data_IF_749353113234
#
_entry.id   IF_749353113234
#
_cell.length_a   1.000
_cell.length_b   1.000
_cell.length_c   1.000
_cell.angle_alpha   90.00
_cell.angle_beta   90.00
_cell.angle_gamma   90.00
#
_symmetry.space_group_name_H-M   'P 1'
#
loop_
_entity.id
_entity.type
_entity.pdbx_description
1 polymer ?
#
# COMPACT_ATOMS: atom_id res chain seq x y z
N UNK A 1 -11.85 -2.79 -7.15
CA UNK A 1 -12.85 -4.29 -7.57
C UNK A 1 -11.75 -4.86 -8.36
N UNK A 2 -11.06 -4.46 -9.57
CA UNK A 2 -10.62 -5.57 -10.33
C UNK A 2 -9.35 -6.75 -10.13
N UNK A 3 -8.53 -5.50 -9.24
CA UNK A 3 -7.07 -6.19 -8.44
C UNK A 3 -7.65 -7.42 -7.62
N UNK A 4 -8.93 -7.59 -6.90
CA UNK A 4 -9.11 -8.34 -6.41
C UNK A 4 -10.24 -9.26 -6.19
N UNK A 5 -10.57 -9.37 -7.87
CA UNK A 5 -11.56 -9.70 -8.37
C UNK A 5 -11.73 -12.31 -8.21
N UNK A 6 -10.78 -12.30 -8.45
CA UNK A 6 -10.45 -13.62 -7.90
C UNK A 6 -10.54 -14.03 -6.53
N UNK A 7 -10.54 -13.11 -5.85
CA UNK A 7 -10.89 -13.43 -4.51
C UNK A 7 -12.21 -12.95 -3.70
N UNK A 8 -12.82 -12.08 -4.68
CA UNK A 8 -14.37 -11.39 -4.29
C UNK A 8 -15.81 -12.34 -5.22
N UNK A 9 -15.12 -12.80 -6.20
CA UNK A 9 -15.81 -13.36 -7.22
C UNK A 9 -16.62 -14.58 -6.32
N UNK A 10 -17.95 -15.00 -5.75
CA UNK A 10 -18.63 -15.55 -5.72
C UNK A 10 -18.33 -15.77 -3.82
N UNK A 11 -17.84 -15.25 -3.19
CA UNK A 11 -17.97 -14.90 -1.44
C UNK A 11 -18.67 -13.30 -1.26
N UNK A 12 -19.82 -13.85 -0.74
CA UNK A 12 -20.50 -12.80 0.41
C UNK A 12 -18.94 -11.57 0.95
N UNK A 13 -19.35 -10.24 0.99
CA UNK A 13 -18.32 -9.09 1.62
C UNK A 13 -18.74 -7.92 1.95
N UNK A 14 -18.36 -7.42 2.83
CA UNK A 14 -18.67 -6.75 3.58
C UNK A 14 -18.16 -4.84 3.24
N UNK A 15 -18.69 -3.73 2.33
CA UNK A 15 -17.35 -2.69 2.36
C UNK A 15 -18.24 -1.75 3.43
N UNK A 16 -17.01 -1.48 3.90
CA UNK A 16 -16.95 -0.29 5.14
C UNK A 16 -16.60 1.02 4.33
N UNK A 17 -17.13 1.76 4.30
CA UNK A 17 -17.06 3.28 3.58
C UNK A 17 -17.15 4.46 4.91
N UNK A 18 -16.57 5.52 4.89
CA UNK A 18 -17.17 6.75 5.64
C UNK A 18 -17.60 7.73 5.26
N UNK A 19 -18.55 7.45 3.82
CA UNK A 19 -19.50 8.14 2.74
C UNK A 19 -20.73 7.57 2.88
N UNK A 20 -21.90 8.20 3.81
CA UNK A 20 -22.87 7.08 4.67
C UNK A 20 -24.07 7.11 3.08
N UNK A 21 -23.99 8.20 2.22
CA UNK A 21 -24.46 8.11 0.70
C UNK A 21 -24.51 7.07 -0.04
N UNK A 22 -23.16 6.28 0.16
CA UNK A 22 -23.13 4.47 -0.65
C UNK A 22 -24.02 3.96 -0.04
N UNK A 23 -24.38 3.86 1.39
CA UNK A 23 -25.38 2.42 1.79
C UNK A 23 -26.50 2.14 0.96
N UNK A 24 -26.73 3.53 0.38
CA UNK A 24 -27.87 3.14 -0.68
C UNK A 24 -27.80 3.21 -2.14
N UNK A 25 -26.57 2.86 -2.58
CA UNK A 25 -26.14 3.04 -4.13
C UNK A 25 -27.06 2.30 -4.63
N UNK A 26 -27.20 1.09 -3.94
CA UNK A 26 -27.82 -0.49 -4.80
C UNK A 26 -29.65 0.43 -4.66
N UNK A 27 -29.95 1.00 -4.06
CA UNK A 27 -31.08 1.15 -3.99
C UNK A 27 -31.69 2.47 -4.61
N UNK A 28 -30.86 3.76 -4.94
CA UNK A 28 -31.17 4.88 -5.67
C UNK A 28 -31.92 4.58 -7.61
N UNK A 29 -33.06 5.04 -7.38
CA UNK A 29 -33.63 5.04 -8.41
C UNK A 29 -33.22 6.12 -9.92
N UNK A 30 -32.65 6.80 -9.54
CA UNK A 30 -31.68 7.88 -10.31
C UNK A 30 -30.58 8.22 -9.83
N UNK A 31 -29.18 7.22 -11.24
CA UNK A 31 -28.07 7.06 -11.23
C UNK A 31 -27.66 8.21 -11.90
N UNK A 32 -26.62 9.12 -12.01
CA UNK A 32 -25.62 9.47 -13.15
C UNK A 32 -24.99 8.46 -13.86
N UNK A 33 -24.40 8.98 -14.93
CA UNK A 33 -23.95 7.92 -15.34
C UNK A 33 -22.64 7.06 -15.05
N UNK A 34 -22.06 7.87 -14.58
CA UNK A 34 -20.35 7.57 -13.82
C UNK A 34 -21.07 6.12 -12.69
N UNK A 35 -22.51 6.73 -11.72
CA UNK A 35 -22.46 5.87 -11.32
C UNK A 35 -23.41 4.58 -11.61
N UNK A 36 -24.30 4.73 -12.69
CA UNK A 36 -24.68 3.28 -13.80
C UNK A 36 -23.90 2.39 -13.72
N UNK A 37 -22.49 2.71 -14.76
CA UNK A 37 -21.30 2.36 -14.86
C UNK A 37 -20.66 1.62 -13.61
N UNK A 38 -20.39 2.28 -12.56
CA UNK A 38 -20.34 1.66 -11.13
C UNK A 38 -21.00 0.57 -10.90
N UNK A 39 -22.25 0.86 -10.87
CA UNK A 39 -23.43 -0.02 -10.29
C UNK A 39 -23.42 -1.75 -10.62
N UNK A 40 -23.37 -1.34 -12.23
CA UNK A 40 -22.53 -2.37 -13.01
C UNK A 40 -21.51 -3.44 -13.19
N UNK A 41 -20.52 -3.12 -12.47
CA UNK A 41 -18.96 -3.15 -12.51
C UNK A 41 -19.34 -3.89 -11.37
N UNK A 42 -20.34 -3.34 -10.26
CA UNK A 42 -20.06 -3.69 -8.52
C UNK A 42 -21.48 -5.35 -8.99
N UNK A 43 -22.14 -5.04 -10.05
CA UNK A 43 -23.45 -6.34 -10.02
C UNK A 43 -22.75 -7.94 -10.06
N UNK A 44 -21.93 -7.56 -10.48
CA UNK A 44 -20.69 -8.87 -10.31
C UNK A 44 -20.24 -9.77 -8.87
N UNK A 45 -20.53 -9.10 -8.35
CA UNK A 45 -20.51 -9.57 -6.55
C UNK A 45 -21.30 -9.34 -5.58
N UNK A 46 -21.36 -10.39 -4.99
CA UNK A 46 -22.39 -10.26 -3.68
C UNK A 46 -21.66 -9.28 -2.40
N UNK A 47 -22.16 -8.14 -2.25
CA UNK A 47 -21.59 -7.10 -1.60
C UNK A 47 -22.43 -6.58 -0.65
N UNK A 48 -22.31 -6.44 0.44
CA UNK A 48 -23.26 -4.89 1.36
C UNK A 48 -22.19 -3.83 1.88
N UNK A 49 -22.63 -2.56 1.53
CA UNK A 49 -22.32 -1.37 2.06
C UNK A 49 -22.91 -0.97 3.48
N UNK A 50 -21.55 -0.60 4.36
CA UNK A 50 -21.99 -0.08 5.58
C UNK A 50 -21.47 0.89 6.12
N UNK A 51 -21.67 1.65 6.41
CA UNK A 51 -21.47 2.95 7.13
C UNK A 51 -20.66 2.77 8.21
N UNK A 52 -19.16 3.58 8.57
CA UNK A 52 -18.30 3.96 9.16
C UNK A 52 -18.53 5.29 9.67
N UNK A 53 -17.71 5.49 10.98
CA UNK A 53 -17.15 6.86 10.82
C UNK A 53 -15.97 7.08 10.52
N UNK A 54 -15.54 8.46 9.52
CA UNK A 54 -14.42 8.57 9.57
C UNK A 54 -13.08 8.07 10.30
N UNK A 55 -13.59 8.37 11.44
CA UNK A 55 -12.64 7.77 12.53
C UNK A 55 -12.14 6.47 12.85
N UNK A 56 -13.03 5.54 12.45
CA UNK A 56 -12.63 4.19 12.22
C UNK A 56 -12.16 3.66 11.07
N UNK A 57 -12.43 4.75 10.26
CA UNK A 57 -11.52 4.25 8.85
C UNK A 57 -10.29 4.61 8.85
N UNK A 58 -9.49 4.52 9.81
CA UNK A 58 -8.06 5.30 10.02
C UNK A 58 -7.61 3.56 9.57
N UNK A 59 -7.59 2.59 8.88
CA UNK A 59 -6.97 1.52 8.17
C UNK A 59 -6.93 2.32 7.12
N UNK A 60 -8.03 2.61 6.31
CA UNK A 60 -8.12 2.80 4.91
C UNK A 60 -7.51 4.05 4.85
N UNK A 61 -7.88 5.42 5.33
CA UNK A 61 -7.04 6.66 5.45
C UNK A 61 -5.73 6.78 5.55
N UNK A 62 -5.49 6.05 6.55
CA UNK A 62 -3.64 5.56 6.24
C UNK A 62 -3.02 4.89 5.45
N UNK A 63 -3.57 4.43 4.47
CA UNK A 63 -3.19 3.75 2.83
C UNK A 63 -3.58 4.48 2.38
N UNK A 64 -4.36 5.73 2.17
CA UNK A 64 -4.77 6.63 1.54
C UNK A 64 -3.88 8.34 1.32
N UNK A 65 -3.49 8.31 2.71
CA UNK A 65 -2.50 9.36 2.84
C UNK A 65 -0.72 9.33 2.38
N UNK A 66 -0.67 9.25 1.13
CA UNK A 66 1.01 8.92 0.95
C UNK A 66 1.16 10.18 1.95
N UNK A 67 2.49 10.01 2.56
CA UNK A 67 2.92 11.24 3.31
C UNK A 67 3.81 12.04 2.43
N UNK A 68 3.49 13.22 2.70
CA UNK A 68 4.45 14.32 1.65
C UNK A 68 6.12 13.91 1.73
N UNK A 69 6.47 13.72 0.67
CA UNK A 69 8.07 13.46 0.20
C UNK A 69 8.62 14.44 1.35
N UNK A 70 9.54 13.96 2.23
CA UNK A 70 10.36 15.01 3.34
C UNK A 70 11.32 15.87 1.71
N UNK A 71 10.54 16.91 2.37
CA UNK A 71 11.04 18.19 0.79
C UNK A 71 12.40 18.52 2.33
N UNK A 72 12.88 17.60 1.73
CA UNK A 72 14.62 17.48 2.37
C UNK A 72 15.70 17.77 0.96
N UNK A 73 15.24 18.15 0.27
CA UNK A 73 16.04 18.64 -1.33
C UNK A 73 16.47 19.73 -0.59
N UNK A 74 17.98 19.97 0.28
CA UNK A 74 18.47 20.99 0.89
C UNK A 74 19.48 21.08 -1.12
N UNK A 75 19.80 22.39 -0.81
CA UNK A 75 21.24 22.77 -2.28
C UNK A 75 21.80 21.86 -2.80
N UNK A 76 22.57 21.51 -1.62
CA UNK A 76 23.44 20.61 -1.52
C UNK A 76 23.69 18.99 -2.03
N UNK A 77 22.49 18.35 -1.91
CA UNK A 77 21.75 17.13 -2.54
C UNK A 77 21.55 17.35 -3.83
N UNK A 78 21.19 18.86 -4.46
CA UNK A 78 20.96 19.25 -5.89
C UNK A 78 22.39 19.02 -6.75
N UNK A 79 23.08 19.56 -6.16
CA UNK A 79 24.95 19.79 -6.52
C UNK A 79 24.99 18.40 -6.54
N UNK A 80 25.09 17.76 -5.71
CA UNK A 80 25.46 16.52 -5.70
C UNK A 80 24.93 15.52 -6.81
N UNK A 81 23.89 15.59 -7.19
CA UNK A 81 23.07 14.44 -8.21
C UNK A 81 23.63 14.84 -9.31
N UNK A 82 24.02 16.49 -9.49
CA UNK A 82 23.90 17.21 -10.86
C UNK A 82 25.67 17.12 -11.02
N UNK A 83 26.25 16.74 -10.51
CA UNK A 83 27.83 16.49 -10.54
C UNK A 83 27.91 15.27 -10.81
N UNK A 84 27.05 14.10 -10.09
CA UNK A 84 26.78 12.67 -10.44
C UNK A 84 26.60 12.45 -11.93
N UNK A 85 25.33 13.04 -12.46
CA UNK A 85 24.70 12.51 -13.90
C UNK A 85 26.34 13.25 -14.32
N UNK A 86 26.26 14.50 -14.40
CA UNK A 86 27.51 15.12 -15.16
C UNK A 86 29.18 14.35 -15.26
N UNK A 87 29.41 13.79 -14.37
CA UNK A 87 30.17 12.53 -14.32
C UNK A 87 29.85 11.36 -15.23
N UNK A 88 28.58 10.99 -14.73
CA UNK A 88 28.31 9.62 -15.94
C UNK A 88 28.46 9.92 -17.65
N UNK A 89 27.75 11.54 -17.62
CA UNK A 89 27.91 11.74 -19.24
C UNK A 89 29.25 12.14 -19.87
N UNK A 90 30.42 11.91 -19.52
CA UNK A 90 31.81 12.70 -20.02
C UNK A 90 32.52 11.24 -19.74
N UNK A 91 32.20 10.13 -19.85
CA UNK A 91 33.18 9.11 -19.87
C UNK A 91 33.27 8.50 -21.46
N UNK A 92 34.47 8.30 -21.69
CA UNK A 92 34.62 8.11 -23.32
C UNK A 92 33.96 6.49 -23.90
N UNK A 93 33.65 6.38 -24.62
CA UNK A 93 33.04 5.17 -25.43
C UNK A 93 34.25 4.01 -24.89
N UNK A 94 33.69 3.00 -24.03
CA UNK A 94 34.56 2.04 -23.42
C UNK A 94 34.41 1.18 -24.89
N UNK A 95 35.49 0.77 -25.58
CA UNK A 95 35.80 -0.24 -26.96
C UNK A 95 35.23 -1.66 -26.18
N UNK A 96 34.29 -2.63 -26.76
CA UNK A 96 33.99 -4.10 -26.34
C UNK A 96 34.98 -5.04 -26.29
N UNK A 97 35.88 -5.31 -24.80
CA UNK A 97 36.67 -6.27 -24.85
C UNK A 97 35.12 -7.56 -25.06
N UNK A 98 35.81 -8.55 -25.82
CA UNK A 98 34.61 -9.87 -26.01
C UNK A 98 33.97 -10.48 -24.58
N UNK A 99 32.76 -10.44 -24.98
CA UNK A 99 32.07 -10.86 -23.58
C UNK A 99 32.26 -12.14 -23.10
N UNK A 100 32.94 -12.52 -21.87
CA UNK A 100 33.01 -13.63 -20.94
C UNK A 100 31.50 -13.64 -20.78
N UNK A 101 30.88 -14.56 -20.97
CA UNK A 101 29.63 -14.93 -20.56
C UNK A 101 29.91 -15.15 -18.96
N UNK A 102 29.13 -13.88 -18.51
CA UNK A 102 29.13 -13.76 -16.65
C UNK A 102 27.97 -14.06 -16.34
N UNK A 103 28.25 -15.07 -15.52
CA UNK A 103 27.21 -15.84 -14.85
C UNK A 103 26.66 -14.58 -14.25
N UNK A 104 25.47 -14.08 -14.33
CA UNK A 104 25.08 -13.27 -12.82
C UNK A 104 23.89 -14.08 -11.96
N UNK A 105 25.21 -14.03 -10.82
CA UNK A 105 24.35 -14.39 -9.79
C UNK A 105 23.74 -13.87 -8.77
N UNK A 106 22.36 -13.69 -8.71
CA UNK A 106 21.69 -12.77 -7.99
C UNK A 106 21.75 -13.56 -6.20
N UNK A 107 22.42 -13.16 -5.59
CA UNK A 107 22.44 -13.34 -4.11
C UNK A 107 21.71 -12.31 -3.44
N UNK A 108 20.90 -12.43 -2.73
CA UNK A 108 20.19 -11.83 -1.69
C UNK A 108 20.93 -11.70 -0.41
N UNK A 109 21.02 -10.35 -0.44
CA UNK A 109 22.24 -10.45 0.96
C UNK A 109 20.83 -10.11 1.94
N UNK A 110 21.72 -11.21 2.96
CA UNK A 110 20.88 -11.12 3.84
C UNK A 110 20.94 -9.87 4.68
N UNK A 111 22.24 -9.43 5.17
CA UNK A 111 21.98 -8.07 5.79
C UNK A 111 21.00 -6.52 4.88
N UNK A 112 21.05 -6.44 3.93
CA UNK A 112 20.02 -6.14 2.85
C UNK A 112 18.57 -6.16 3.73
N UNK A 113 18.38 -7.79 3.49
CA UNK A 113 17.21 -7.73 3.75
C UNK A 113 16.79 -7.04 5.59
N UNK A 114 17.63 -7.67 6.21
CA UNK A 114 17.32 -7.00 7.72
C UNK A 114 17.32 -5.41 7.42
N UNK A 115 18.56 -5.05 6.99
CA UNK A 115 18.43 -3.43 6.98
C UNK A 115 17.12 -2.71 6.03
N UNK A 116 16.51 -3.41 5.19
CA UNK A 116 14.84 -2.73 4.47
C UNK A 116 13.91 -3.77 5.64
N UNK A 117 14.09 -4.56 6.57
CA UNK A 117 12.96 -4.80 7.59
C UNK A 117 13.30 -3.44 9.21
N UNK A 118 14.33 -3.25 9.44
CA UNK A 118 15.00 -2.28 10.17
C UNK A 118 14.21 -1.18 9.59
N UNK A 119 14.66 -0.85 8.60
CA UNK A 119 14.06 0.56 7.92
C UNK A 119 12.36 0.31 8.11
N UNK A 120 11.57 -0.24 8.16
CA UNK A 120 10.52 0.09 8.15
C UNK A 120 9.75 0.20 10.12
N UNK A 121 10.74 -0.25 10.60
CA UNK A 121 10.79 -0.02 12.52
C UNK A 121 11.46 1.82 12.46
N UNK A 122 12.13 2.14 11.35
CA UNK A 122 12.44 3.83 12.01
C UNK A 122 11.46 4.52 11.13
N UNK A 123 10.90 4.21 10.28
CA UNK A 123 9.81 5.20 9.33
C UNK A 123 9.10 5.12 9.94
N UNK A 124 8.83 6.93 10.60
CA UNK A 124 7.48 7.55 11.36
C UNK A 124 5.87 7.14 10.85
N UNK A 125 6.18 6.89 9.08
CA UNK A 125 5.34 6.62 8.52
C UNK A 125 4.63 5.38 8.69
N UNK A 126 5.48 4.12 8.38
CA UNK A 126 5.61 3.05 8.57
C UNK A 126 4.68 2.52 9.88
N UNK A 127 5.28 2.78 10.89
CA UNK A 127 5.16 2.52 11.66
C UNK A 127 3.59 3.58 12.31
N UNK A 128 3.12 4.51 12.23
CA UNK A 128 1.87 5.02 12.47
C UNK A 128 0.93 4.06 11.41
N UNK A 129 1.47 3.31 10.01
CA UNK A 129 0.62 2.51 9.45
C UNK A 129 0.02 1.27 9.92
N UNK A 130 1.18 1.02 10.70
CA UNK A 130 1.16 -0.85 11.17
C UNK A 130 -0.28 -0.32 12.58
N UNK A 131 0.32 0.93 13.15
CA UNK A 131 -0.89 1.23 14.25
C UNK A 131 -1.96 1.43 14.01
N UNK A 132 -2.17 2.57 12.67
CA UNK A 132 -3.47 2.52 12.06
C UNK A 132 -4.25 1.55 11.24
N UNK A 133 -3.42 0.39 10.90
CA UNK A 133 -4.17 -1.18 10.47
C UNK A 133 -4.47 -1.76 11.33
N UNK A 134 -3.73 -1.55 12.66
CA UNK A 134 -4.25 -2.74 14.15
C UNK A 134 -5.05 -2.17 14.65
N UNK A 135 -6.23 -1.69 13.99
CA UNK A 135 -7.35 -1.29 14.94
C UNK A 135 -8.67 -2.13 15.58
N UNK A 136 -9.09 -1.51 16.30
CA UNK A 136 -10.39 -2.29 17.13
C UNK A 136 -11.04 -3.58 16.18
N UNK A 137 -10.93 -2.83 14.62
CA UNK A 137 -12.09 -3.61 13.80
C UNK A 137 -11.32 -4.85 13.20
N UNK A 138 -10.21 -4.52 13.06
CA UNK A 138 -9.03 -5.36 12.57
C UNK A 138 -9.13 -6.39 13.71
N UNK A 139 -8.49 -5.98 15.10
CA UNK A 139 -8.69 -7.09 15.87
C UNK A 139 -9.60 -7.83 16.02
N UNK A 140 -11.06 -7.31 15.77
CA UNK A 140 -12.27 -8.00 15.96
C UNK A 140 -12.27 -8.97 14.37
N UNK A 141 -11.54 -9.13 13.63
CA UNK A 141 -11.90 -9.90 12.12
C UNK A 141 -10.69 -11.07 12.68
N UNK A 142 -10.04 -11.20 13.56
CA UNK A 142 -9.09 -12.22 13.88
C UNK A 142 -9.46 -13.28 15.07
N UNK A 143 -10.50 -13.21 15.30
CA UNK A 143 -10.37 -14.15 16.38
C UNK A 143 -10.32 -13.07 17.82
N UNK A 144 -11.12 -14.02 18.93
CA UNK A 144 -10.62 -13.58 20.69
C UNK A 144 -9.26 -14.22 20.72
N UNK A 145 -8.19 -14.40 20.03
CA UNK A 145 -6.73 -14.87 20.18
C UNK A 145 -5.81 -13.29 20.03
N UNK A 146 -6.23 -12.49 19.45
CA UNK A 146 -6.04 -11.42 19.13
C UNK A 146 -5.84 -10.19 20.17
N UNK A 147 -6.76 -10.33 21.12
CA UNK A 147 -7.05 -9.41 22.30
C UNK A 147 -5.49 -9.34 23.12
N UNK A 148 -5.32 -7.82 22.62
CA UNK A 148 -3.42 -7.45 23.78
C UNK A 148 -2.27 -7.71 22.95
N UNK A 149 -2.46 -8.20 21.23
CA UNK A 149 -1.13 -8.64 21.08
C UNK A 149 -0.70 -7.48 19.86
N UNK A 150 0.26 -6.34 20.43
CA UNK A 150 1.18 -5.55 19.22
C UNK A 150 1.14 -5.62 18.02
N UNK A 151 0.85 -4.74 17.09
CA UNK A 151 0.37 -4.75 15.40
C UNK A 151 2.11 -5.69 15.01
N UNK A 152 2.85 -5.12 15.72
CA UNK A 152 4.61 -5.68 15.14
C UNK A 152 4.65 -7.05 15.89
N UNK A 153 3.98 -7.56 16.98
CA UNK A 153 3.90 -9.03 17.24
C UNK A 153 3.01 -9.62 16.46
N UNK A 154 1.96 -9.30 15.88
CA UNK A 154 1.23 -9.95 15.13
C UNK A 154 1.77 -10.32 13.72
N UNK A 155 2.48 -9.01 13.21
CA UNK A 155 3.14 -9.31 11.64
C UNK A 155 4.44 -10.37 11.88
N UNK A 156 4.76 -10.78 13.19
CA UNK A 156 6.26 -11.82 13.18
C UNK A 156 5.68 -13.12 13.34
N UNK A 157 4.27 -13.34 13.26
CA UNK A 157 3.72 -14.61 13.22
C UNK A 157 3.48 -15.63 11.98
N UNK A 158 3.82 -14.78 10.55
CA UNK A 158 3.42 -15.00 9.38
C UNK A 158 4.69 -15.97 8.61
#
# INVERSE_FOLDING_TARGET
MKKWRVDLLGVPFTVFSDHRTLENFTKQKHLSHRQAQWQELMSQYDYVITYIAGVDNAPADSMLRKPLPPCTITSDTITAIWEATTAMANHPPVTPVLAAMSGLQIDCDANWITAVKSGYELDSWCSYLVDSLWDSVAQKAIGVDAAGVSASKALGHG
#
